data_IF_849453254788
#
_entry.id   IF_849453254788
#
_cell.length_a   1.000
_cell.length_b   1.000
_cell.length_c   1.000
_cell.angle_alpha   90.00
_cell.angle_beta   90.00
_cell.angle_gamma   90.00
#
_symmetry.space_group_name_H-M   'P 1'
#
loop_
_entity.id
_entity.type
_entity.pdbx_description
1 polymer ?
#
# COMPACT_ATOMS: atom_id res chain seq x y z
N UNK A 1 3.17 6.04 -41.17
CA UNK A 1 3.43 7.04 -39.96
C UNK A 1 2.86 6.08 -38.82
N UNK A 2 4.14 6.46 -37.71
CA UNK A 2 3.27 5.26 -36.38
C UNK A 2 3.28 6.55 -35.55
N UNK A 3 1.84 6.35 -35.37
CA UNK A 3 1.86 7.43 -34.19
C UNK A 3 2.09 7.12 -33.13
N UNK A 4 2.45 7.91 -31.80
CA UNK A 4 2.26 7.78 -30.79
C UNK A 4 1.63 7.85 -29.58
N UNK A 5 1.35 6.83 -28.95
CA UNK A 5 0.05 7.88 -27.53
C UNK A 5 0.56 7.30 -26.67
N UNK A 6 0.40 8.21 -25.70
CA UNK A 6 0.99 7.71 -24.32
C UNK A 6 0.36 7.08 -23.32
N UNK A 7 1.34 5.50 -22.65
CA UNK A 7 1.19 4.83 -22.29
C UNK A 7 0.17 4.72 -20.94
N UNK A 8 0.37 6.36 -20.40
CA UNK A 8 0.11 6.75 -19.20
C UNK A 8 -1.21 6.68 -18.76
N UNK A 9 -2.30 5.55 -18.10
CA UNK A 9 -3.46 5.84 -17.57
C UNK A 9 -4.35 7.04 -17.87
N UNK A 10 -3.93 8.28 -17.91
CA UNK A 10 -4.94 9.24 -17.38
C UNK A 10 -4.27 10.79 -18.77
N UNK A 11 -3.58 9.92 -19.84
CA UNK A 11 -2.64 10.96 -20.30
C UNK A 11 -3.64 10.98 -21.89
N UNK A 12 -3.95 12.30 -22.42
CA UNK A 12 -4.39 11.91 -23.71
C UNK A 12 -3.44 12.73 -24.12
N UNK A 13 -2.45 12.12 -24.22
CA UNK A 13 -0.65 12.99 -25.39
C UNK A 13 -0.89 11.95 -26.58
N UNK A 14 -0.81 12.30 -27.48
CA UNK A 14 -1.35 11.50 -28.60
C UNK A 14 -0.43 12.51 -29.82
N UNK A 15 0.27 12.10 -30.67
CA UNK A 15 1.12 12.41 -31.71
C UNK A 15 0.08 12.92 -32.71
N UNK A 16 -1.24 12.73 -33.33
CA UNK A 16 -2.08 12.76 -34.17
C UNK A 16 -2.27 14.36 -33.91
N UNK A 17 -2.63 14.41 -33.08
CA UNK A 17 -3.09 15.69 -32.30
C UNK A 17 -2.11 16.88 -31.88
N UNK A 18 -1.15 17.02 -32.73
CA UNK A 18 -0.27 17.91 -32.55
C UNK A 18 -0.05 18.98 -32.59
N UNK A 19 -0.66 19.55 -33.09
CA UNK A 19 -1.37 20.83 -33.19
C UNK A 19 -2.31 21.43 -32.10
N UNK A 20 -3.07 20.51 -31.52
CA UNK A 20 -3.60 20.69 -29.75
C UNK A 20 -2.78 21.83 -28.93
N UNK A 21 -3.19 23.06 -28.47
CA UNK A 21 -2.41 23.85 -27.17
C UNK A 21 -1.85 22.61 -26.39
N UNK A 22 -2.40 21.94 -25.58
CA UNK A 22 -2.09 20.90 -24.37
C UNK A 22 -0.72 20.36 -25.34
N UNK A 23 -0.30 19.83 -26.48
CA UNK A 23 0.48 19.03 -27.19
C UNK A 23 1.82 19.91 -27.35
N UNK A 24 1.81 21.20 -27.33
CA UNK A 24 2.85 22.41 -27.69
C UNK A 24 4.40 21.56 -26.53
N UNK A 25 5.55 21.39 -27.53
CA UNK A 25 6.11 20.81 -26.72
C UNK A 25 6.91 20.11 -26.49
N UNK A 26 5.59 18.49 -26.32
CA UNK A 26 5.31 17.30 -26.07
C UNK A 26 5.97 16.47 -27.06
N UNK A 27 7.14 15.96 -26.19
CA UNK A 27 7.73 14.35 -27.33
C UNK A 27 7.57 13.04 -26.65
N UNK A 28 7.76 12.41 -26.92
CA UNK A 28 7.72 10.63 -26.81
C UNK A 28 9.05 9.62 -26.91
N UNK A 29 8.77 9.31 -25.51
CA UNK A 29 10.02 8.88 -25.03
C UNK A 29 9.73 6.79 -24.75
N UNK A 30 10.37 6.73 -25.53
CA UNK A 30 10.54 4.66 -25.53
C UNK A 30 10.42 4.28 -23.64
N UNK A 31 9.47 3.29 -23.65
CA UNK A 31 9.21 2.57 -22.32
C UNK A 31 10.50 1.65 -22.15
N UNK A 32 10.76 1.75 -21.01
CA UNK A 32 12.18 0.54 -20.69
C UNK A 32 11.41 -0.94 -21.21
N UNK A 33 12.03 -1.73 -21.93
CA UNK A 33 12.20 -3.45 -22.24
C UNK A 33 12.32 -3.77 -21.08
N UNK A 34 11.58 -4.87 -20.86
CA UNK A 34 11.60 -5.83 -19.69
C UNK A 34 12.90 -6.67 -19.56
N UNK A 35 12.88 -6.57 -21.08
CA UNK A 35 14.39 -7.71 -21.36
C UNK A 35 15.80 -7.06 -21.32
N UNK A 36 15.74 -6.05 -21.64
CA UNK A 36 16.85 -5.30 -21.70
C UNK A 36 17.28 -4.32 -19.78
N UNK A 37 15.73 -3.67 -19.58
CA UNK A 37 15.93 -2.68 -18.49
C UNK A 37 15.05 -3.43 -17.62
N UNK A 38 14.90 -4.68 -17.03
CA UNK A 38 13.97 -5.18 -16.14
C UNK A 38 13.38 -4.35 -14.89
N UNK A 39 14.16 -4.10 -13.75
CA UNK A 39 14.07 -3.38 -13.23
C UNK A 39 13.55 -1.77 -13.12
N UNK A 40 13.98 -1.31 -14.13
CA UNK A 40 13.13 0.13 -14.55
C UNK A 40 11.92 -0.05 -15.18
N UNK A 41 11.70 -1.16 -16.19
CA UNK A 41 10.74 -1.42 -17.00
C UNK A 41 9.18 -1.52 -15.23
N UNK A 42 9.98 -3.07 -14.66
CA UNK A 42 8.39 -3.35 -13.29
C UNK A 42 9.20 -1.72 -12.83
N UNK A 43 9.79 -1.19 -12.33
CA UNK A 43 9.14 0.40 -11.21
C UNK A 43 8.26 0.98 -12.40
N UNK A 44 8.71 1.70 -13.40
CA UNK A 44 7.89 2.02 -14.55
C UNK A 44 6.43 1.84 -14.71
N UNK A 45 6.35 0.61 -14.90
CA UNK A 45 5.02 -0.72 -15.09
C UNK A 45 4.05 -0.10 -13.90
N UNK A 46 4.36 -0.33 -12.94
CA UNK A 46 3.92 0.22 -11.09
C UNK A 46 3.23 1.44 -10.93
N UNK A 47 4.13 2.57 -11.37
CA UNK A 47 3.71 4.32 -11.66
C UNK A 47 2.62 4.44 -12.31
N UNK A 48 2.22 3.64 -12.96
CA UNK A 48 1.35 4.16 -14.27
C UNK A 48 -0.15 3.79 -13.66
N UNK A 49 -0.13 3.60 -12.59
CA UNK A 49 -1.42 2.79 -12.20
C UNK A 49 -2.66 2.37 -12.79
N UNK A 50 -2.21 1.66 -13.68
CA UNK A 50 -3.13 0.71 -14.08
C UNK A 50 -3.59 -0.66 -14.13
N UNK A 51 -4.59 -1.56 -14.32
CA UNK A 51 -4.42 -2.31 -13.52
C UNK A 51 -3.28 -3.50 -14.21
N UNK A 52 -2.91 -4.61 -13.34
CA UNK A 52 -1.88 -5.51 -13.90
C UNK A 52 -1.98 -6.31 -14.87
N UNK A 53 -3.64 -6.99 -14.91
CA UNK A 53 -4.10 -7.45 -16.35
C UNK A 53 -4.32 -6.28 -17.38
N UNK A 54 -4.14 -4.97 -17.36
CA UNK A 54 -4.62 -4.16 -18.79
C UNK A 54 -2.92 -4.24 -18.83
N UNK A 55 -1.93 -3.68 -18.46
CA UNK A 55 -0.51 -2.94 -18.41
C UNK A 55 0.50 -3.73 -17.66
N UNK A 56 0.98 -4.74 -18.00
CA UNK A 56 2.15 -5.50 -17.24
C UNK A 56 3.44 -5.48 -18.09
N UNK A 57 4.73 -5.73 -17.08
CA UNK A 57 6.09 -5.50 -18.19
C UNK A 57 6.11 -6.78 -19.39
N UNK A 58 5.12 -7.43 -19.26
CA UNK A 58 4.90 -8.62 -20.64
C UNK A 58 4.82 -7.71 -21.95
N UNK A 59 3.63 -7.06 -21.70
CA UNK A 59 2.85 -5.84 -22.37
C UNK A 59 4.14 -5.13 -23.23
N UNK A 60 4.50 -4.65 -22.42
CA UNK A 60 5.87 -3.66 -23.04
C UNK A 60 6.40 -3.85 -24.60
N UNK A 61 5.99 -3.37 -25.20
CA UNK A 61 7.09 -3.52 -26.69
C UNK A 61 7.70 -2.18 -27.35
N UNK A 62 8.05 -2.33 -28.52
CA UNK A 62 9.11 -1.69 -28.70
C UNK A 62 7.91 0.33 -29.32
N UNK A 63 6.83 0.12 -29.56
CA UNK A 63 5.57 0.61 -29.43
C UNK A 63 5.11 1.28 -28.48
N UNK A 64 5.40 0.89 -27.18
CA UNK A 64 5.32 1.16 -25.95
C UNK A 64 6.13 2.90 -25.18
N UNK A 65 4.88 3.95 -25.72
CA UNK A 65 5.59 5.39 -25.24
C UNK A 65 4.79 5.98 -24.06
N UNK A 66 6.16 6.80 -23.27
CA UNK A 66 5.34 7.79 -22.36
C UNK A 66 5.95 9.11 -23.33
N UNK A 67 4.76 10.43 -22.34
CA UNK A 67 5.30 11.47 -23.30
C UNK A 67 6.00 12.30 -22.22
N UNK A 68 7.07 13.61 -22.87
CA UNK A 68 7.52 14.06 -21.59
C UNK A 68 7.43 14.94 -20.27
N UNK A 69 5.63 15.06 -20.91
CA UNK A 69 4.94 15.63 -19.59
C UNK A 69 5.06 14.96 -18.23
N UNK A 70 5.53 13.60 -18.74
CA UNK A 70 5.53 12.75 -17.25
C UNK A 70 7.00 12.87 -16.29
N UNK A 71 8.04 13.70 -17.15
CA UNK A 71 9.51 13.95 -16.63
C UNK A 71 9.64 15.11 -16.37
N UNK A 72 10.60 15.61 -15.23
CA UNK A 72 11.20 16.81 -14.93
C UNK A 72 11.76 17.88 -15.51
N UNK A 73 10.68 19.22 -15.85
CA UNK A 73 11.00 20.17 -16.47
C UNK A 73 10.56 19.36 -18.02
N UNK A 74 10.06 18.66 -18.17
CA UNK A 74 9.51 18.12 -19.26
C UNK A 74 10.63 17.68 -20.10
N UNK A 75 11.71 17.27 -19.88
CA UNK A 75 12.71 17.20 -20.73
C UNK A 75 12.81 15.42 -19.76
N UNK A 76 12.95 14.56 -20.88
CA UNK A 76 13.30 13.17 -20.66
C UNK A 76 13.98 12.46 -19.48
N UNK A 77 14.13 11.09 -19.06
CA UNK A 77 14.40 10.71 -17.67
C UNK A 77 15.69 11.10 -17.93
N UNK A 78 16.25 11.89 -16.49
CA UNK A 78 17.79 12.33 -16.67
C UNK A 78 18.57 11.36 -15.08
N UNK A 79 19.68 11.22 -15.22
CA UNK A 79 20.57 10.38 -13.68
C UNK A 79 20.00 10.56 -12.33
N UNK A 80 19.87 12.32 -12.36
CA UNK A 80 18.72 12.75 -10.95
C UNK A 80 17.39 12.12 -11.00
N UNK A 81 16.72 12.40 -11.42
CA UNK A 81 15.34 12.17 -12.00
C UNK A 81 14.79 11.25 -13.22
N UNK A 82 15.18 9.57 -12.80
CA UNK A 82 15.04 9.20 -13.59
C UNK A 82 13.69 7.99 -13.94
N UNK A 83 12.52 8.64 -13.46
CA UNK A 83 11.16 7.96 -13.04
C UNK A 83 10.05 8.92 -13.51
N UNK A 84 9.00 8.63 -14.16
CA UNK A 84 8.05 9.24 -14.54
C UNK A 84 6.69 9.72 -13.59
N UNK A 85 6.39 10.66 -13.45
CA UNK A 85 5.11 11.48 -12.62
C UNK A 85 3.95 11.39 -13.33
N UNK A 86 2.52 11.72 -12.58
CA UNK A 86 1.54 11.84 -13.25
C UNK A 86 1.05 13.51 -13.96
N UNK A 87 0.94 13.57 -15.47
CA UNK A 87 1.05 14.98 -15.71
C UNK A 87 0.32 16.05 -15.43
N UNK A 88 -0.41 15.84 -13.98
CA UNK A 88 -1.07 16.53 -13.78
C UNK A 88 -0.68 17.42 -13.03
N UNK A 89 0.90 17.35 -12.58
CA UNK A 89 1.36 17.26 -11.48
C UNK A 89 2.10 19.01 -11.65
N UNK A 90 2.18 20.09 -10.74
CA UNK A 90 2.66 21.44 -11.06
C UNK A 90 4.07 21.20 -10.36
N UNK A 91 5.20 22.56 -10.67
CA UNK A 91 6.40 22.41 -10.32
C UNK A 91 6.47 22.06 -8.45
N UNK A 92 5.34 22.25 -7.67
CA UNK A 92 5.76 22.00 -6.47
C UNK A 92 5.30 20.31 -6.06
N UNK A 93 4.32 19.50 -7.10
CA UNK A 93 4.07 17.96 -6.94
C UNK A 93 5.19 17.56 -7.75
N UNK A 94 6.10 18.34 -8.50
CA UNK A 94 7.25 17.27 -9.06
C UNK A 94 8.29 17.47 -7.79
N UNK A 95 8.52 18.54 -7.23
CA UNK A 95 9.89 18.77 -6.17
C UNK A 95 9.07 17.49 -4.76
N UNK A 96 7.37 17.14 -4.49
CA UNK A 96 7.33 16.69 -3.58
C UNK A 96 8.19 15.20 -4.13
N UNK A 97 7.61 15.01 -5.72
CA UNK A 97 7.76 13.46 -5.69
C UNK A 97 9.37 12.80 -5.78
N UNK A 98 10.42 14.06 -6.13
CA UNK A 98 11.61 14.21 -5.73
C UNK A 98 12.45 14.32 -4.51
N UNK A 99 12.01 14.69 -3.40
CA UNK A 99 12.30 14.78 -2.56
C UNK A 99 11.59 14.01 -1.61
N UNK A 100 10.03 12.96 -1.90
CA UNK A 100 9.62 11.92 -0.99
C UNK A 100 10.27 10.71 -1.59
N UNK A 101 10.60 10.34 -2.92
CA UNK A 101 11.91 9.16 -3.03
C UNK A 101 13.19 9.52 -2.65
N UNK A 102 14.28 10.70 -2.96
CA UNK A 102 15.51 10.58 -2.03
C UNK A 102 15.14 10.43 -0.23
N UNK A 103 14.36 10.64 0.14
CA UNK A 103 13.53 11.01 1.58
C UNK A 103 13.69 9.42 1.43
N UNK A 104 12.73 8.42 1.11
CA UNK A 104 12.81 6.69 1.12
C UNK A 104 13.97 6.02 1.13
N UNK A 105 14.43 6.78 0.31
CA UNK A 105 15.58 5.83 -0.46
C UNK A 105 16.70 5.71 0.56
N UNK A 106 16.72 6.45 2.08
CA UNK A 106 18.10 6.59 2.85
C UNK A 106 17.35 5.52 4.24
N UNK A 107 18.37 5.06 4.48
CA UNK A 107 18.32 3.50 5.62
C UNK A 107 17.21 4.44 6.93
N UNK A 108 16.35 3.14 7.21
CA UNK A 108 15.58 3.46 8.03
C UNK A 108 15.95 3.74 9.36
N UNK A 109 17.17 3.03 9.95
CA UNK A 109 18.06 3.69 11.02
C UNK A 109 18.97 5.27 10.63
N UNK A 110 19.26 5.71 9.53
CA UNK A 110 19.81 6.88 9.51
C UNK A 110 18.72 7.98 9.49
N UNK A 111 17.61 7.45 9.08
CA UNK A 111 16.32 8.62 8.92
C UNK A 111 16.07 8.65 10.65
N UNK A 112 16.27 7.36 11.84
CA UNK A 112 15.59 7.62 13.02
C UNK A 112 16.93 8.48 13.77
N UNK A 113 18.22 8.42 13.24
CA UNK A 113 19.26 9.23 13.83
C UNK A 113 19.27 10.42 13.11
N UNK A 114 18.90 10.79 12.02
CA UNK A 114 18.67 12.20 11.80
C UNK A 114 17.43 13.22 12.71
N UNK A 115 15.85 12.58 12.82
CA UNK A 115 15.47 12.82 13.42
C UNK A 115 15.57 13.25 14.70
N UNK A 116 16.46 12.20 15.73
CA UNK A 116 17.30 12.41 16.81
C UNK A 116 18.24 13.80 16.76
N UNK A 117 18.70 13.55 16.07
CA UNK A 117 19.88 14.91 15.97
C UNK A 117 19.01 15.97 15.64
N UNK A 118 18.04 16.19 14.92
CA UNK A 118 17.27 17.62 14.36
C UNK A 118 16.23 17.97 15.90
N UNK A 119 15.78 17.10 16.04
CA UNK A 119 15.24 17.27 17.87
C UNK A 119 16.01 17.96 18.35
N UNK A 120 17.15 17.28 18.55
CA UNK A 120 18.32 17.73 19.76
C UNK A 120 18.78 19.44 19.21
N UNK A 121 18.50 19.45 18.17
CA UNK A 121 19.05 20.80 17.75
C UNK A 121 17.95 21.78 17.82
N UNK A 122 16.98 21.27 17.67
CA UNK A 122 15.60 22.35 17.55
C UNK A 122 15.09 22.98 19.09
N UNK A 123 16.06 22.11 20.35
CA UNK A 123 15.89 22.23 21.83
C UNK A 123 17.10 23.85 21.80
N UNK A 124 17.68 23.93 21.28
CA UNK A 124 18.60 25.18 21.02
C UNK A 124 17.78 26.45 20.74
N UNK A 125 16.48 26.52 19.86
CA UNK A 125 16.10 27.78 19.29
C UNK A 125 14.79 28.18 20.47
N UNK A 126 15.54 29.31 20.58
CA UNK A 126 14.59 30.44 21.24
C UNK A 126 13.54 30.81 20.54
N UNK A 127 12.17 30.97 20.93
CA UNK A 127 10.76 31.24 19.91
C UNK A 127 10.49 32.58 20.79
N UNK A 128 10.50 33.92 20.48
CA UNK A 128 9.84 35.16 20.99
C UNK A 128 8.85 34.73 21.28
N UNK A 129 7.39 35.40 21.94
CA UNK A 129 6.07 35.75 21.49
C UNK A 129 5.85 37.12 20.66
N UNK A 130 5.14 36.30 20.14
CA UNK A 130 4.02 36.69 18.74
C UNK A 130 2.77 37.07 19.29
N UNK A 131 2.07 38.49 19.34
CA UNK A 131 0.95 38.97 19.98
C UNK A 131 -0.48 38.12 19.48
N UNK A 132 -1.29 38.31 20.39
CA UNK A 132 -2.44 37.26 20.16
C UNK A 132 -3.05 38.80 19.21
N UNK A 133 -3.71 38.17 17.92
CA UNK A 133 -5.06 38.54 16.75
C UNK A 133 -6.19 38.03 17.11
N UNK A 134 -7.15 38.27 17.24
CA UNK A 134 -8.40 37.68 16.90
C UNK A 134 -9.07 37.20 15.61
N UNK A 135 -9.30 36.01 14.71
CA UNK A 135 -9.90 35.63 13.68
C UNK A 135 -10.41 34.62 13.45
N UNK A 136 -11.60 34.24 13.85
CA UNK A 136 -12.18 33.01 13.00
C UNK A 136 -11.46 32.03 12.79
N UNK A 137 -11.96 30.32 13.74
CA UNK A 137 -11.42 28.95 13.13
C UNK A 137 -11.43 28.53 11.63
N UNK A 138 -10.36 29.19 11.39
CA UNK A 138 -10.66 28.68 9.89
C UNK A 138 -9.27 27.19 10.26
N UNK A 139 -9.99 25.80 10.13
CA UNK A 139 -8.85 25.08 10.19
C UNK A 139 -8.09 23.88 9.59
N UNK A 140 -7.14 24.91 9.36
CA UNK A 140 -5.81 24.49 8.54
C UNK A 140 -4.92 23.52 9.27
N UNK A 141 -5.79 22.43 9.08
CA UNK A 141 -4.72 20.84 9.61
C UNK A 141 -3.28 21.01 9.22
N UNK A 142 -2.57 21.16 10.15
CA UNK A 142 -0.71 21.01 9.36
C UNK A 142 -0.22 20.15 10.46
N UNK A 143 0.87 19.86 10.03
CA UNK A 143 2.07 18.94 10.32
C UNK A 143 2.12 19.97 11.79
N UNK A 144 2.25 21.07 12.33
CA UNK A 144 2.85 22.03 13.46
C UNK A 144 1.74 21.73 13.87
N UNK A 145 0.43 21.82 13.92
CA UNK A 145 -0.59 21.63 14.69
C UNK A 145 -0.53 20.12 15.32
N UNK A 146 -0.05 18.95 14.99
CA UNK A 146 0.08 17.66 15.11
C UNK A 146 1.37 17.40 15.67
N UNK A 147 1.83 17.83 15.35
CA UNK A 147 3.29 17.20 15.95
C UNK A 147 3.84 16.96 17.48
N UNK A 148 2.92 17.81 18.37
CA UNK A 148 3.22 17.56 19.70
C UNK A 148 1.90 16.88 20.23
N UNK A 149 0.84 16.61 19.74
CA UNK A 149 -0.57 15.67 19.98
C UNK A 149 -0.67 13.94 19.14
N UNK A 150 0.06 13.72 19.67
CA UNK A 150 0.28 11.66 19.26
C UNK A 150 -1.56 11.48 19.65
N UNK A 151 -1.86 12.07 20.36
CA UNK A 151 -3.54 11.51 19.93
C UNK A 151 -4.26 11.91 18.88
N UNK A 152 -4.22 13.05 18.26
CA UNK A 152 -4.71 13.45 17.10
C UNK A 152 -4.18 12.89 16.04
N UNK A 153 -2.33 12.83 16.13
CA UNK A 153 -1.75 12.29 14.70
C UNK A 153 -1.97 10.89 14.98
N UNK A 154 -2.54 10.30 15.37
CA UNK A 154 -3.05 8.79 15.21
C UNK A 154 -4.13 9.18 15.10
N UNK A 155 -5.00 9.71 15.67
CA UNK A 155 -6.21 10.03 14.78
C UNK A 155 -6.71 10.24 13.32
N UNK A 156 -6.21 11.34 12.99
CA UNK A 156 -6.05 11.63 11.90
C UNK A 156 -4.80 11.04 10.56
N UNK A 157 -4.15 9.97 11.11
CA UNK A 157 -2.91 9.53 10.07
C UNK A 157 -2.98 7.99 10.16
N UNK A 158 -2.99 7.76 11.62
CA UNK A 158 -2.70 6.38 11.96
C UNK A 158 -1.90 5.78 12.37
N UNK A 159 -0.37 7.03 13.18
CA UNK A 159 0.51 6.71 13.04
C UNK A 159 0.68 7.97 14.23
N UNK A 160 2.00 7.62 15.23
CA UNK A 160 2.19 8.68 16.11
C UNK A 160 2.76 9.67 15.14
N UNK A 161 3.61 10.96 16.06
CA UNK A 161 4.00 11.73 15.01
C UNK A 161 5.91 11.33 14.77
N UNK A 162 6.52 10.49 15.73
CA UNK A 162 8.03 9.93 15.48
C UNK A 162 7.47 8.97 14.60
N UNK A 163 6.48 7.92 14.44
CA UNK A 163 6.07 6.95 13.06
C UNK A 163 5.73 7.75 11.81
N UNK A 164 5.17 8.75 12.06
CA UNK A 164 5.02 9.77 11.04
C UNK A 164 6.54 10.51 10.22
N UNK A 165 7.59 10.71 11.03
CA UNK A 165 8.37 11.84 10.58
C UNK A 165 9.71 10.34 10.21
N UNK A 166 9.56 9.09 10.24
CA UNK A 166 10.15 8.14 10.00
C UNK A 166 9.97 7.45 8.98
N UNK A 167 8.86 7.72 7.91
CA UNK A 167 8.37 7.38 6.63
C UNK A 167 8.90 8.36 5.95
N UNK A 168 8.89 9.77 5.81
CA UNK A 168 9.86 10.22 5.52
C UNK A 168 10.16 11.52 6.28
N UNK A 169 11.29 12.42 6.28
CA UNK A 169 11.80 13.46 6.56
C UNK A 169 11.76 14.64 5.47
N UNK A 170 11.22 14.17 4.56
CA UNK A 170 10.67 15.21 2.96
C UNK A 170 9.35 15.43 2.70
N UNK A 171 8.71 16.42 2.43
CA UNK A 171 7.36 16.36 2.10
C UNK A 171 6.19 15.78 2.82
N UNK A 172 6.57 16.31 4.57
CA UNK A 172 5.49 15.79 5.38
C UNK A 172 4.10 16.27 5.64
N UNK A 173 3.97 17.94 4.57
CA UNK A 173 2.56 17.87 4.59
C UNK A 173 1.77 17.14 3.29
N UNK A 174 2.14 16.76 2.67
CA UNK A 174 1.64 16.41 1.30
C UNK A 174 1.33 14.39 1.80
N UNK A 175 2.22 13.88 2.57
CA UNK A 175 2.33 12.63 3.36
C UNK A 175 0.91 12.96 4.55
N UNK A 176 0.47 14.07 4.72
CA UNK A 176 -0.18 13.75 6.22
C UNK A 176 -1.89 13.87 4.85
N UNK A 177 -1.45 14.88 4.16
CA UNK A 177 -2.52 14.91 3.16
C UNK A 177 -3.51 13.31 3.23
N UNK A 178 -2.03 12.72 2.11
CA UNK A 178 -2.26 11.18 1.97
C UNK A 178 -3.20 10.24 3.22
N UNK A 179 -2.27 10.60 4.05
CA UNK A 179 -2.54 9.83 5.68
C UNK A 179 -4.22 9.89 5.68
N UNK A 180 -4.58 11.26 6.30
CA UNK A 180 -5.76 11.52 5.89
C UNK A 180 -6.58 11.41 5.59
N UNK A 181 -6.38 11.55 4.28
CA UNK A 181 -7.63 10.73 3.05
C UNK A 181 -7.67 9.25 3.39
N UNK A 182 -6.55 8.59 4.02
CA UNK A 182 -6.47 6.83 4.05
C UNK A 182 -7.48 6.35 5.37
N UNK A 183 -7.03 7.08 6.34
CA UNK A 183 -7.21 7.20 7.85
C UNK A 183 -8.79 7.15 7.83
N UNK A 184 -9.65 8.69 7.35
CA UNK A 184 -10.51 8.83 7.63
C UNK A 184 -11.59 8.58 6.27
N UNK A 185 -10.98 8.84 5.45
CA UNK A 185 -11.92 8.34 4.03
C UNK A 185 -12.58 9.71 3.58
N UNK A 186 -12.41 11.12 4.14
CA UNK A 186 -12.66 12.18 3.76
C UNK A 186 -12.75 12.64 2.33
N UNK A 187 -13.78 12.91 1.25
CA UNK A 187 -13.58 13.46 0.15
C UNK A 187 -13.15 14.93 0.14
N UNK A 188 -12.10 14.99 -0.78
CA UNK A 188 -11.45 15.96 -1.88
C UNK A 188 -12.26 17.49 -1.27
N UNK A 189 -13.73 17.26 -1.32
CA UNK A 189 -14.10 18.67 -1.01
C UNK A 189 -14.73 19.09 0.50
N UNK A 190 -14.61 18.33 1.23
CA UNK A 190 -13.99 17.99 2.73
C UNK A 190 -12.43 18.56 3.08
N UNK A 191 -11.90 17.73 2.67
CA UNK A 191 -10.39 17.88 2.78
C UNK A 191 -9.68 19.35 1.95
N UNK A 192 -10.44 19.89 0.92
CA UNK A 192 -10.10 21.31 0.51
C UNK A 192 -10.42 22.35 1.48
N UNK A 193 -11.15 22.58 2.50
CA UNK A 193 -11.85 23.44 3.50
C UNK A 193 -10.56 23.01 4.79
N UNK A 194 -10.37 21.81 4.97
CA UNK A 194 -8.91 21.10 6.00
C UNK A 194 -7.76 21.87 6.04
N UNK A 195 -7.44 21.81 4.48
CA UNK A 195 -5.88 21.80 4.30
C UNK A 195 -5.95 23.18 3.22
N UNK A 196 -6.84 23.89 2.93
CA UNK A 196 -6.90 25.42 2.08
C UNK A 196 -6.56 25.03 0.88
N UNK A 197 -7.10 24.04 -0.05
CA UNK A 197 -6.15 23.42 -1.53
C UNK A 197 -7.32 22.88 -1.85
N UNK A 198 -7.34 23.30 -3.34
CA UNK A 198 -7.99 22.93 -4.35
C UNK A 198 -8.32 21.04 -4.32
N UNK A 199 -9.35 20.79 -4.85
CA UNK A 199 -9.77 19.29 -4.93
C UNK A 199 -8.94 18.77 -6.20
N UNK A 200 -8.62 19.45 -6.98
CA UNK A 200 -7.81 18.66 -8.08
C UNK A 200 -6.40 18.69 -7.81
N UNK A 201 -5.83 19.61 -6.78
CA UNK A 201 -4.23 19.45 -6.07
C UNK A 201 -4.40 18.24 -5.11
N UNK A 202 -5.04 17.96 -3.97
CA UNK A 202 -5.52 17.27 -3.43
C UNK A 202 -5.74 16.12 -3.57
N UNK A 203 -6.18 15.65 -5.11
CA UNK A 203 -6.31 14.45 -5.89
C UNK A 203 -5.31 13.72 -6.41
N UNK A 204 -4.49 14.90 -6.94
CA UNK A 204 -2.68 14.65 -7.51
C UNK A 204 -1.86 14.50 -6.61
N UNK A 205 -1.81 14.87 -5.77
CA UNK A 205 -1.25 14.74 -4.32
C UNK A 205 -1.28 13.15 -4.04
N UNK A 206 -2.90 13.16 -3.47
CA UNK A 206 -3.16 11.62 -2.83
C UNK A 206 -2.76 10.42 -3.89
N UNK A 207 -3.04 10.70 -5.00
CA UNK A 207 -2.86 9.79 -6.25
C UNK A 207 -0.68 9.28 -5.97
N UNK A 208 -0.32 10.65 -6.35
CA UNK A 208 0.91 10.35 -6.70
C UNK A 208 1.80 10.39 -5.36
N UNK A 209 1.55 10.45 -3.87
CA UNK A 209 2.13 9.71 -2.42
C UNK A 209 1.44 8.60 -2.78
N UNK A 210 0.73 8.13 -2.82
CA UNK A 210 0.00 6.49 -2.69
C UNK A 210 0.51 5.44 -3.91
N UNK A 211 1.21 6.15 -4.80
CA UNK A 211 1.89 5.38 -6.11
C UNK A 211 3.12 5.49 -5.47
N UNK A 212 3.79 6.60 -4.38
CA UNK A 212 5.13 6.47 -4.21
C UNK A 212 5.40 5.25 -2.96
N UNK A 213 4.38 5.63 -1.83
CA UNK A 213 4.49 4.84 -1.28
C UNK A 213 4.07 3.07 -1.65
N UNK A 214 3.18 3.12 -2.09
CA UNK A 214 3.34 1.52 -3.03
C UNK A 214 4.40 1.10 -3.39
N UNK A 215 5.95 1.92 -4.32
CA UNK A 215 6.67 1.42 -4.53
C UNK A 215 8.11 1.49 -3.49
N UNK A 216 7.96 2.02 -2.47
CA UNK A 216 8.58 1.98 -1.28
C UNK A 216 9.02 0.61 -0.73
N UNK A 217 7.47 0.31 -0.08
CA UNK A 217 6.77 -0.85 0.49
C UNK A 217 7.23 -1.71 -0.38
N UNK A 218 7.53 -1.89 -1.47
CA UNK A 218 7.47 -3.16 -2.50
C UNK A 218 8.82 -3.66 -3.00
N UNK A 219 9.52 -2.58 -2.47
CA UNK A 219 11.47 -2.38 -2.61
C UNK A 219 11.50 -2.98 -1.12
N UNK A 220 10.66 -3.18 -0.25
CA UNK A 220 10.76 -3.38 0.70
C UNK A 220 10.16 -4.90 1.23
N UNK A 221 9.70 -5.33 -0.04
CA UNK A 221 8.90 -6.97 0.18
C UNK A 221 10.47 -8.05 0.79
N UNK A 222 11.27 -7.69 0.02
CA UNK A 222 12.18 -8.97 0.11
C UNK A 222 12.95 -9.05 1.46
N UNK A 223 12.83 -8.21 1.93
CA UNK A 223 13.46 -7.88 3.76
C UNK A 223 11.95 -7.99 4.88
N UNK A 224 10.60 -8.04 4.34
CA UNK A 224 9.27 -8.11 4.89
C UNK A 224 9.41 -9.49 5.30
N UNK A 225 9.97 -10.82 4.74
CA UNK A 225 10.03 -11.97 4.85
C UNK A 225 10.80 -12.50 5.03
N UNK A 226 10.98 -12.45 6.78
CA UNK A 226 12.45 -12.58 7.37
C UNK A 226 12.75 -14.32 7.36
N UNK A 227 13.73 -14.78 7.28
CA UNK A 227 13.69 -15.92 7.45
C UNK A 227 13.80 -16.96 8.66
N UNK A 228 13.80 -17.85 8.66
CA UNK A 228 13.69 -18.74 9.46
C UNK A 228 14.55 -18.56 10.67
N UNK A 229 15.73 -18.38 10.25
CA UNK A 229 16.67 -17.92 11.41
C UNK A 229 16.45 -16.95 12.50
N UNK A 230 16.26 -16.05 11.72
CA UNK A 230 15.63 -14.63 12.36
C UNK A 230 14.34 -14.79 13.42
N UNK A 231 13.33 -15.36 12.32
CA UNK A 231 12.08 -15.50 13.19
C UNK A 231 12.30 -16.15 14.33
N UNK A 232 13.12 -17.47 14.34
CA UNK A 232 13.39 -17.91 15.37
C UNK A 232 13.98 -17.06 16.77
N UNK A 233 14.74 -16.13 16.38
CA UNK A 233 15.71 -15.51 17.62
C UNK A 233 14.62 -14.74 18.49
N UNK A 234 13.33 -14.06 17.68
CA UNK A 234 12.33 -12.93 18.52
C UNK A 234 10.86 -14.00 18.40
N UNK A 235 10.75 -14.95 18.70
CA UNK A 235 9.22 -15.85 19.00
C UNK A 235 8.42 -15.44 20.00
N UNK A 236 7.21 -14.99 19.59
CA UNK A 236 6.57 -14.67 20.12
C UNK A 236 6.00 -15.84 21.11
N UNK A 237 5.51 -15.69 22.73
CA UNK A 237 4.97 -16.74 23.26
C UNK A 237 4.13 -17.46 22.63
N UNK A 238 2.84 -16.90 21.63
CA UNK A 238 1.86 -17.06 21.44
C UNK A 238 2.15 -18.57 20.21
N UNK A 239 3.49 -18.43 19.54
CA UNK A 239 3.65 -19.31 18.25
C UNK A 239 4.69 -20.43 18.98
N UNK A 240 5.32 -20.45 20.41
CA UNK A 240 5.73 -21.53 20.89
C UNK A 240 5.67 -23.10 20.83
N UNK A 241 4.28 -23.29 20.75
CA UNK A 241 3.62 -24.58 20.77
C UNK A 241 4.09 -25.43 19.31
N UNK A 242 4.78 -23.82 18.51
CA UNK A 242 4.53 -24.43 17.29
C UNK A 242 5.98 -24.83 16.33
N UNK A 243 6.23 -25.90 15.66
CA UNK A 243 7.93 -25.95 15.12
C UNK A 243 7.99 -25.14 13.25
N UNK A 244 8.74 -24.97 13.23
CA UNK A 244 9.20 -24.07 12.33
C UNK A 244 8.07 -23.17 11.67
N UNK A 245 6.95 -22.49 12.53
CA UNK A 245 6.31 -21.42 11.56
C UNK A 245 6.65 -20.29 10.87
N UNK A 246 6.73 -20.07 9.93
CA UNK A 246 6.80 -19.35 8.76
C UNK A 246 5.95 -18.11 8.97
N UNK A 247 4.65 -18.04 8.70
CA UNK A 247 3.27 -17.18 8.63
C UNK A 247 1.69 -17.95 9.24
N UNK A 248 1.23 -16.93 9.83
CA UNK A 248 -0.11 -17.10 9.82
C UNK A 248 -1.04 -16.27 8.59
N UNK A 249 -1.63 -16.91 7.91
CA UNK A 249 -2.36 -16.70 6.14
C UNK A 249 -3.60 -16.25 6.62
N UNK A 250 -4.30 -15.47 6.00
CA UNK A 250 -5.73 -14.93 6.37
C UNK A 250 -6.25 -14.25 4.79
N UNK A 251 -7.30 -14.31 4.24
CA UNK A 251 -7.92 -13.47 3.43
C UNK A 251 -9.12 -12.71 4.15
N UNK A 252 -8.86 -11.07 3.39
CA UNK A 252 -10.01 -9.87 3.51
C UNK A 252 -10.79 -9.61 2.98
N UNK A 253 -11.96 -9.37 2.91
CA UNK A 253 -12.56 -8.93 1.48
C UNK A 253 -12.98 -7.37 1.37
N UNK A 254 -12.42 -6.76 0.51
CA UNK A 254 -12.92 -5.39 0.30
C UNK A 254 -14.34 -5.09 -0.69
N UNK A 255 -14.83 -3.45 -0.84
CA UNK A 255 -15.91 -3.60 -1.38
C UNK A 255 -15.51 -2.19 -2.27
N UNK A 256 -15.34 -1.96 -3.89
CA UNK A 256 -15.33 -1.33 -5.22
C UNK A 256 -16.65 -0.74 -5.26
N UNK A 257 -17.34 0.58 -5.59
CA UNK A 257 -18.78 0.62 -6.54
C UNK A 257 -18.49 -0.30 -7.86
N UNK A 258 -19.58 -0.50 -8.44
CA UNK A 258 -19.74 -0.96 -9.84
C UNK A 258 -19.78 0.11 -10.40
N UNK A 259 -18.93 -0.06 -11.76
CA UNK A 259 -19.39 0.81 -12.71
C UNK A 259 -20.81 0.21 -13.23
N UNK A 260 -21.59 1.60 -13.62
CA UNK A 260 -23.18 1.39 -13.92
C UNK A 260 -23.35 0.90 -15.93
N UNK A 261 -21.93 0.33 -16.43
CA UNK A 261 -21.94 0.49 -17.65
C UNK A 261 -21.87 -0.73 -18.17
N UNK A 262 -23.08 -1.64 -18.50
CA UNK A 262 -23.52 -3.52 -18.35
C UNK A 262 -21.75 -4.01 -19.19
N UNK A 263 -21.97 -3.61 -20.38
CA UNK A 263 -20.18 -3.88 -21.18
C UNK A 263 -19.18 -3.92 -20.13
N UNK A 264 -18.98 -3.53 -19.21
CA UNK A 264 -18.09 -3.55 -17.95
C UNK A 264 -18.17 -4.54 -16.94
N UNK A 265 -19.84 -4.83 -16.69
CA UNK A 265 -20.42 -5.95 -15.75
C UNK A 265 -19.91 -7.38 -16.24
N UNK A 266 -20.09 -7.31 -17.03
CA UNK A 266 -19.72 -9.15 -18.01
C UNK A 266 -18.48 -9.96 -16.93
N UNK A 267 -17.58 -9.10 -16.60
CA UNK A 267 -16.27 -9.72 -16.31
C UNK A 267 -15.76 -9.81 -15.00
N UNK A 268 -17.10 -9.04 -13.66
CA UNK A 268 -16.97 -8.68 -12.63
C UNK A 268 -17.99 -9.39 -11.33
N UNK A 269 -18.72 -10.51 -12.11
CA UNK A 269 -19.77 -11.28 -11.60
C UNK A 269 -18.86 -12.05 -10.50
N UNK A 270 -18.94 -11.95 -9.12
CA UNK A 270 -18.66 -12.94 -8.30
C UNK A 270 -20.25 -13.37 -7.25
N UNK A 271 -20.51 -14.80 -7.20
CA UNK A 271 -21.72 -15.06 -6.88
C UNK A 271 -22.29 -14.99 -5.63
N UNK A 272 -21.58 -14.68 -4.52
CA UNK A 272 -21.49 -14.12 -3.42
C UNK A 272 -22.11 -13.04 -3.24
N UNK A 273 -23.54 -12.97 -2.66
CA UNK A 273 -24.50 -12.27 -1.77
C UNK A 273 -25.20 -11.57 -2.19
N UNK A 274 -26.36 -12.01 -2.36
CA UNK A 274 -27.95 -10.92 -3.30
C UNK A 274 -28.59 -10.09 -2.67
N UNK A 275 -27.23 -8.95 -2.09
CA UNK A 275 -27.87 -7.83 -2.12
C UNK A 275 -26.64 -6.69 -1.99
N UNK A 276 -27.37 -6.03 -3.56
CA UNK A 276 -27.26 -4.98 -4.25
C UNK A 276 -26.04 -5.18 -5.59
N UNK A 277 -26.33 -5.32 -6.48
CA UNK A 277 -25.86 -4.87 -8.00
C UNK A 277 -25.26 -4.33 -8.24
N UNK A 278 -24.55 -3.10 -7.50
CA UNK A 278 -23.71 -2.19 -7.26
C UNK A 278 -22.32 -1.92 -6.66
N UNK A 279 -21.95 -3.06 -5.93
CA UNK A 279 -20.24 -3.07 -5.62
C UNK A 279 -19.58 -4.62 -5.87
N UNK A 280 -18.31 -4.58 -6.22
CA UNK A 280 -17.73 -5.23 -6.67
C UNK A 280 -16.84 -5.75 -5.22
N UNK A 281 -16.76 -7.14 -4.92
CA UNK A 281 -16.13 -7.42 -3.81
C UNK A 281 -14.74 -8.08 -4.66
N UNK A 282 -13.92 -7.50 -3.58
CA UNK A 282 -12.30 -7.87 -4.07
C UNK A 282 -12.17 -9.05 -2.53
N UNK A 283 -11.24 -9.81 -3.05
CA UNK A 283 -10.64 -10.36 -1.64
C UNK A 283 -8.95 -9.94 -1.63
N UNK A 284 -8.38 -10.05 -0.49
CA UNK A 284 -6.84 -9.88 -0.84
C UNK A 284 -6.64 -10.99 0.85
N UNK A 285 -5.21 -11.62 -0.09
CA UNK A 285 -4.23 -12.17 1.08
C UNK A 285 -3.52 -11.54 1.92
N UNK A 286 -3.56 -12.11 3.01
CA UNK A 286 -2.68 -11.16 4.24
C UNK A 286 -1.78 -12.35 4.83
N UNK A 287 -0.22 -12.20 4.44
CA UNK A 287 0.70 -13.23 5.42
C UNK A 287 1.22 -12.81 6.30
N UNK A 288 1.34 -12.97 7.62
CA UNK A 288 1.49 -12.25 8.79
C UNK A 288 2.72 -13.49 9.76
N UNK A 289 4.05 -13.04 9.40
CA UNK A 289 5.27 -13.23 10.35
C UNK A 289 4.71 -13.61 11.39
N UNK A 290 5.13 -14.38 12.75
CA UNK A 290 5.25 -14.21 14.26
C UNK A 290 6.13 -12.99 14.86
N UNK A 291 6.53 -12.52 13.79
CA UNK A 291 7.47 -11.31 14.60
C UNK A 291 6.91 -9.80 14.28
N UNK A 292 5.66 -10.05 13.40
CA UNK A 292 4.30 -9.00 13.17
C UNK A 292 5.01 -8.63 11.58
N UNK A 293 5.77 -9.23 11.17
CA UNK A 293 6.36 -8.56 9.56
C UNK A 293 5.82 -9.18 8.70
N UNK A 294 5.58 -8.75 7.42
CA UNK A 294 5.16 -10.26 6.40
C UNK A 294 3.78 -9.94 5.88
N UNK A 295 3.19 -9.01 4.13
CA UNK A 295 2.50 -8.80 3.93
C UNK A 295 2.14 -9.15 2.38
N UNK A 296 1.50 -9.77 1.72
CA UNK A 296 1.49 -9.83 0.29
C UNK A 296 -0.20 -9.76 -0.05
N UNK A 297 -0.37 -8.52 -1.54
CA UNK A 297 -1.45 -8.19 -1.89
C UNK A 297 -1.93 -8.66 -3.44
N UNK A 298 -3.18 -9.48 -3.26
CA UNK A 298 -3.40 -9.47 -4.90
C UNK A 298 -5.02 -9.94 -5.08
N UNK A 299 -5.37 -9.38 -6.37
CA UNK A 299 -6.70 -9.31 -6.56
C UNK A 299 -7.53 -10.58 -7.29
N UNK A 300 -8.08 -11.31 -6.81
CA UNK A 300 -9.01 -12.01 -7.65
C UNK A 300 -9.62 -12.82 -7.25
N UNK A 301 -10.75 -13.40 -7.51
CA UNK A 301 -11.96 -14.03 -7.28
C UNK A 301 -12.11 -15.32 -6.18
N UNK A 302 -10.91 -16.27 -5.78
CA UNK A 302 -10.97 -17.12 -5.26
C UNK A 302 -10.12 -17.26 -4.26
N UNK A 303 -9.89 -17.83 -2.90
CA UNK A 303 -9.20 -17.68 -2.39
C UNK A 303 -7.40 -18.57 -2.47
N UNK A 304 -8.22 -19.62 -3.28
CA UNK A 304 -6.59 -20.40 -3.59
C UNK A 304 -6.52 -19.75 -4.88
N UNK A 305 -6.93 -19.11 -6.06
CA UNK A 305 -6.42 -18.53 -7.12
C UNK A 305 -5.06 -16.88 -6.69
N UNK A 306 -5.63 -16.81 -5.60
CA UNK A 306 -5.08 -15.54 -4.70
C UNK A 306 -3.60 -16.20 -4.24
N UNK A 307 -3.49 -17.48 -3.54
CA UNK A 307 -2.52 -17.81 -3.01
C UNK A 307 -1.93 -18.70 -4.39
N UNK A 308 -2.11 -18.88 -5.15
CA UNK A 308 -1.04 -19.41 -6.33
C UNK A 308 -0.46 -18.28 -7.07
N UNK A 309 -1.09 -17.03 -7.48
CA UNK A 309 -0.64 -16.01 -7.79
C UNK A 309 0.16 -14.61 -6.99
N UNK A 310 -0.29 -14.76 -5.58
CA UNK A 310 0.42 -13.84 -4.75
C UNK A 310 1.83 -13.87 -4.38
N UNK A 311 2.67 -15.11 -5.20
CA UNK A 311 4.06 -15.73 -5.04
C UNK A 311 4.46 -15.62 -3.67
N UNK A 312 3.45 -15.85 -2.64
CA UNK A 312 4.04 -16.30 -1.03
C UNK A 312 4.85 -17.41 -0.94
N UNK A 313 4.51 -18.57 -2.22
CA UNK A 313 5.09 -19.69 -2.55
C UNK A 313 6.89 -19.84 -2.75
N UNK A 314 7.18 -18.48 -3.23
CA UNK A 314 8.64 -18.19 -3.27
C UNK A 314 9.24 -17.69 -2.52
N UNK A 315 8.69 -17.26 -1.18
CA UNK A 315 9.04 -17.02 -0.06
C UNK A 315 9.30 -18.13 0.97
N UNK A 316 8.72 -19.40 0.76
CA UNK A 316 8.79 -20.53 1.84
C UNK A 316 9.78 -21.38 1.54
N UNK A 317 10.53 -21.62 2.39
CA UNK A 317 11.00 -22.97 2.69
C UNK A 317 10.88 -24.18 2.59
N UNK A 318 11.44 -25.51 2.56
CA UNK A 318 11.21 -26.99 2.81
C UNK A 318 11.12 -26.68 4.86
N UNK A 319 10.17 -27.52 5.02
CA UNK A 319 9.96 -27.78 6.41
C UNK A 319 8.97 -26.73 6.79
N UNK A 320 9.06 -25.22 6.24
CA UNK A 320 7.98 -24.28 7.02
C UNK A 320 6.50 -24.78 7.12
N UNK A 321 6.22 -23.90 8.28
CA UNK A 321 4.73 -24.53 8.67
C UNK A 321 3.48 -22.74 8.59
N UNK A 322 2.73 -22.54 7.51
CA UNK A 322 1.52 -22.32 7.52
C UNK A 322 0.69 -22.44 8.40
N UNK A 323 0.02 -21.21 9.02
CA UNK A 323 -1.28 -21.60 10.03
C UNK A 323 -2.42 -20.68 8.96
N UNK A 324 -3.54 -21.07 8.69
CA UNK A 324 -4.40 -20.84 8.24
C UNK A 324 -6.08 -20.33 8.60
N UNK A 325 -7.09 -20.29 8.06
CA UNK A 325 -8.30 -20.30 9.01
C UNK A 325 -8.67 -21.55 8.14
N UNK A 326 -9.65 -21.80 9.29
CA UNK A 326 -10.47 -23.16 8.28
C UNK A 326 -11.44 -23.13 7.35
N UNK A 327 -11.37 -23.91 6.32
CA UNK A 327 -12.02 -23.41 4.88
C UNK A 327 -10.82 -22.97 3.94
N UNK A 328 -9.41 -23.00 4.17
CA UNK A 328 -8.66 -22.43 3.73
C UNK A 328 -7.41 -23.73 2.82
N UNK A 329 -8.16 -23.99 1.99
CA UNK A 329 -7.65 -25.48 1.03
C UNK A 329 -6.70 -25.16 0.11
N UNK A 330 -5.22 -25.16 0.27
CA UNK A 330 -3.97 -24.99 -0.32
C UNK A 330 -3.11 -26.33 0.29
N UNK A 331 -3.47 -27.32 0.84
CA UNK A 331 -2.66 -27.92 0.49
C UNK A 331 -1.33 -28.67 0.40
N UNK A 332 -2.41 -28.97 -1.42
CA UNK A 332 -1.96 -29.66 -2.48
C UNK A 332 -1.08 -28.86 -2.91
N UNK A 333 -1.07 -27.59 -3.17
CA UNK A 333 -0.21 -26.50 -3.57
C UNK A 333 1.17 -26.46 -2.46
N UNK A 334 1.45 -27.00 -1.39
CA UNK A 334 2.72 -26.74 -0.33
C UNK A 334 2.98 -28.16 -0.69
N UNK A 335 2.48 -29.16 -0.04
CA UNK A 335 2.92 -30.64 -0.23
C UNK A 335 4.21 -31.07 -1.14
N UNK A 336 4.09 -31.25 -2.53
CA UNK A 336 5.26 -30.87 -3.27
C UNK A 336 6.77 -29.88 -3.05
N UNK A 337 6.14 -29.18 -2.21
CA UNK A 337 7.34 -28.04 -1.54
C UNK A 337 7.77 -28.56 -0.20
N UNK A 338 7.27 -29.87 0.03
CA UNK A 338 7.56 -29.89 1.56
C UNK A 338 7.37 -28.66 2.92
N UNK A 339 6.69 -27.83 2.63
CA UNK A 339 5.81 -27.23 3.45
C UNK A 339 4.63 -27.83 3.91
N UNK A 340 4.53 -27.89 5.45
CA UNK A 340 3.04 -27.94 6.31
C UNK A 340 1.77 -26.94 6.37
N UNK A 341 0.85 -27.19 6.28
CA UNK A 341 -0.36 -26.25 6.49
C UNK A 341 -1.02 -26.48 7.79
N UNK A 342 -1.01 -25.78 9.00
CA UNK A 342 -1.80 -26.02 9.87
C UNK A 342 -3.44 -25.94 10.13
N UNK A 343 -4.02 -26.41 9.20
CA UNK A 343 -5.61 -26.05 9.44
C UNK A 343 -6.42 -26.53 10.37
N UNK A 344 -7.35 -25.49 11.09
CA UNK A 344 -8.10 -26.20 12.28
C UNK A 344 -8.90 -27.74 11.85
N UNK A 345 -9.14 -28.33 13.07
CA UNK A 345 -9.92 -29.64 12.37
C UNK A 345 -11.15 -29.43 12.16
N UNK A 346 -11.57 -30.34 10.92
CA UNK A 346 -13.03 -30.22 10.67
C UNK A 346 -14.01 -31.21 12.33
N UNK A 347 -15.26 -30.76 11.90
CA UNK A 347 -16.31 -31.68 12.83
C UNK A 347 -16.72 -33.43 11.78
N UNK A 348 -16.38 -33.00 10.39
CA UNK A 348 -16.79 -34.09 9.39
C UNK A 348 -17.96 -34.94 9.64
N UNK A 349 -19.02 -34.29 10.11
CA UNK A 349 -20.36 -34.98 10.43
C UNK A 349 -20.47 -35.50 11.90
N UNK A 350 -19.04 -35.06 12.90
CA UNK A 350 -19.82 -35.36 14.19
C UNK A 350 -20.21 -34.10 15.13
N UNK A 351 -20.70 -34.78 15.88
CA UNK A 351 -21.28 -33.21 17.02
C UNK A 351 -20.32 -32.55 17.43
N UNK A 352 -19.16 -33.28 18.10
CA UNK A 352 -18.03 -32.42 18.86
C UNK A 352 -16.71 -32.78 18.30
N UNK A 353 -15.44 -31.85 18.39
CA UNK A 353 -14.15 -32.23 18.29
C UNK A 353 -13.76 -32.72 19.73
N UNK A 354 -12.81 -33.73 19.23
CA UNK A 354 -11.71 -34.44 20.64
C UNK A 354 -11.50 -33.18 21.45
N UNK A 355 -10.74 -33.70 22.87
CA UNK A 355 -10.52 -32.57 23.83
C UNK A 355 -8.90 -32.38 23.27
N UNK A 356 -8.28 -33.21 22.35
CA UNK A 356 -6.64 -32.80 21.49
C UNK A 356 -7.27 -31.83 20.33
N UNK A 357 -8.00 -32.08 19.70
CA UNK A 357 -8.91 -30.93 18.35
C UNK A 357 -8.86 -30.06 19.13
N UNK A 358 -9.54 -29.84 20.15
CA UNK A 358 -9.74 -28.49 20.78
C UNK A 358 -8.59 -27.69 21.38
N UNK A 359 -8.09 -28.52 22.16
CA UNK A 359 -6.39 -27.76 22.58
C UNK A 359 -5.70 -27.38 20.92
N UNK A 360 -5.45 -27.77 19.86
CA UNK A 360 -5.08 -27.68 18.63
C UNK A 360 -5.71 -26.69 18.25
N UNK A 361 -7.04 -26.48 18.15
CA UNK A 361 -7.70 -25.34 18.20
C UNK A 361 -7.44 -24.21 18.73
N UNK A 362 -7.60 -24.14 19.95
CA UNK A 362 -7.15 -23.29 20.57
C UNK A 362 -5.55 -22.71 20.60
N UNK A 363 -4.57 -23.24 20.36
CA UNK A 363 -3.11 -22.88 20.34
C UNK A 363 -3.36 -22.44 18.43
N UNK A 364 -3.78 -22.86 17.71
CA UNK A 364 -4.05 -22.13 16.17
C UNK A 364 -4.49 -20.87 16.69
N UNK A 365 -6.00 -21.13 16.92
CA UNK A 365 -6.42 -19.23 17.39
C UNK A 365 -5.68 -18.08 18.05
N UNK A 366 -5.13 -18.92 18.74
CA UNK A 366 -3.89 -17.76 19.86
C UNK A 366 -2.72 -17.63 18.87
N UNK A 367 -2.12 -18.16 18.17
CA UNK A 367 -1.23 -17.65 16.71
C UNK A 367 -1.70 -17.27 16.04
N UNK A 368 -2.97 -17.38 15.24
CA UNK A 368 -3.71 -16.59 14.42
C UNK A 368 -3.97 -14.72 15.03
N UNK A 369 -4.40 -15.14 16.32
CA UNK A 369 -4.36 -13.53 17.03
C UNK A 369 -3.67 -12.08 16.22
N UNK A 370 -2.23 -12.66 15.95
CA UNK A 370 -1.62 -11.51 14.94
C UNK A 370 -2.29 -11.10 13.68
N UNK A 371 -2.73 -12.12 12.87
CA UNK A 371 -2.96 -11.91 11.59
C UNK A 371 -4.59 -11.26 11.57
N UNK A 372 -5.02 -11.90 12.83
CA UNK A 372 -6.65 -11.28 13.42
C UNK A 372 -6.66 -9.90 13.54
N UNK A 373 -5.46 -9.27 14.48
CA UNK A 373 -5.69 -8.02 14.66
C UNK A 373 -4.71 -7.22 13.62
N UNK A 374 -3.88 -7.90 13.14
CA UNK A 374 -3.71 -6.89 11.99
C UNK A 374 -4.75 -6.74 10.52
N UNK A 375 -5.90 -7.22 10.35
CA UNK A 375 -7.14 -7.31 9.78
C UNK A 375 -7.92 -6.40 10.68
N UNK A 376 -8.08 -6.68 11.83
CA UNK A 376 -8.80 -5.49 12.61
C UNK A 376 -8.09 -3.91 12.55
N UNK A 377 -6.95 -4.03 12.47
CA UNK A 377 -6.28 -2.49 11.88
C UNK A 377 -6.33 -1.92 10.61
N UNK A 378 -6.95 -2.76 9.89
CA UNK A 378 -7.14 -2.69 8.35
C UNK A 378 -8.66 -1.79 8.48
N UNK A 379 -9.00 -2.78 9.16
CA UNK A 379 -10.75 -1.40 9.25
C UNK A 379 -10.74 -0.70 9.82
N UNK A 380 -9.55 -0.52 10.44
CA UNK A 380 -9.91 1.17 11.20
C UNK A 380 -9.27 2.37 9.90
N UNK A 381 -9.00 2.05 9.00
CA UNK A 381 -8.64 2.69 7.72
C UNK A 381 -10.32 3.17 6.58
N UNK A 382 -10.82 3.79 6.99
CA UNK A 382 -12.19 4.26 6.26
C UNK A 382 -12.19 4.36 4.84
N UNK A 383 -10.95 4.38 4.17
CA UNK A 383 -11.49 4.58 2.80
C UNK A 383 -11.48 3.28 2.38
N UNK A 384 -10.35 2.54 2.66
CA UNK A 384 -10.43 0.87 2.54
C UNK A 384 -11.32 -0.35 3.29
N UNK A 385 -11.94 0.21 4.27
CA UNK A 385 -12.96 -0.66 5.12
C UNK A 385 -14.49 -0.16 4.76
N UNK A 386 -14.66 1.09 3.75
CA UNK A 386 -15.57 1.40 3.25
C UNK A 386 -15.88 0.99 1.73
N UNK A 387 -16.82 1.46 1.22
CA UNK A 387 -17.14 0.99 -0.32
C UNK A 387 -16.15 1.82 -1.10
N UNK A 388 -15.08 1.66 -1.71
CA UNK A 388 -14.27 2.63 -2.88
C UNK A 388 -14.88 2.93 -3.55
N UNK A 389 -14.44 4.53 -4.10
CA UNK A 389 -14.95 4.73 -5.17
C UNK A 389 -14.41 4.09 -6.37
N UNK A 390 -15.26 4.23 -7.47
CA UNK A 390 -14.86 3.56 -8.49
C UNK A 390 -13.94 4.56 -9.22
N UNK A 391 -13.79 5.88 -8.61
CA UNK A 391 -12.67 6.87 -9.64
C UNK A 391 -11.37 6.49 -8.82
N UNK A 392 -11.33 5.78 -7.51
CA UNK A 392 -10.12 5.32 -7.02
C UNK A 392 -9.97 3.51 -7.47
N UNK A 393 -10.70 2.62 -8.29
CA UNK A 393 -10.61 1.61 -8.28
C UNK A 393 -9.52 1.31 -8.83
N UNK A 394 -8.50 1.86 -9.63
CA UNK A 394 -7.37 1.86 -10.47
C UNK A 394 -6.31 1.85 -9.71
N UNK A 395 -6.55 2.74 -8.33
CA UNK A 395 -5.41 2.55 -7.18
C UNK A 395 -5.75 1.78 -5.75
N UNK A 396 -6.68 0.83 -6.21
CA UNK A 396 -7.42 0.40 -4.74
C UNK A 396 -5.86 -0.44 -4.54
N UNK A 397 -5.17 -1.06 -5.18
CA UNK A 397 -4.24 -2.11 -5.12
C UNK A 397 -3.05 -1.45 -4.44
N UNK A 398 -2.87 0.04 -4.97
CA UNK A 398 -2.11 1.06 -4.19
C UNK A 398 -2.36 1.50 -2.45
N UNK A 399 -3.63 1.40 -2.56
CA UNK A 399 -4.19 1.92 -1.17
C UNK A 399 -4.11 0.95 0.06
N UNK A 400 -4.04 -0.27 -0.30
CA UNK A 400 -4.15 -0.80 0.78
C UNK A 400 -2.38 -1.56 1.18
N UNK A 401 -1.43 -1.24 0.15
CA UNK A 401 -0.46 -1.83 0.19
C UNK A 401 0.45 -0.34 1.29
N UNK A 402 -0.30 0.39 1.01
CA UNK A 402 0.70 1.76 2.14
C UNK A 402 0.05 1.37 3.73
N UNK A 403 -0.96 0.43 3.98
CA UNK A 403 -1.37 -0.04 5.62
C UNK A 403 -0.63 -0.64 6.20
N UNK A 404 0.11 -1.19 5.68
CA UNK A 404 2.00 -2.56 5.79
C UNK A 404 2.46 -2.00 6.98
N UNK A 405 2.78 -1.13 7.25
CA UNK A 405 3.94 -0.51 7.52
C UNK A 405 4.55 0.43 8.59
N UNK A 406 3.81 1.27 9.29
CA UNK A 406 3.62 2.21 10.12
C UNK A 406 4.50 1.13 11.54
N UNK A 407 5.73 1.56 11.73
CA UNK A 407 6.30 1.03 12.73
C UNK A 407 5.27 0.58 13.59
N UNK A 408 5.08 -1.09 13.73
CA UNK A 408 4.63 -0.98 15.17
C UNK A 408 5.42 -1.55 16.30
N UNK A 409 6.03 -0.13 16.91
CA UNK A 409 6.49 -0.80 18.08
C UNK A 409 5.68 -0.44 19.03
N UNK A 410 4.88 -1.34 19.76
CA UNK A 410 4.25 -1.33 21.22
C UNK A 410 5.44 -1.43 22.15
N UNK A 411 6.01 -0.51 22.43
CA UNK A 411 6.23 -0.74 24.23
C UNK A 411 5.06 -0.82 24.70
N UNK A 412 4.18 -1.70 25.00
CA UNK A 412 3.04 -1.74 26.52
C UNK A 412 3.25 -3.80 25.79
N UNK A 413 4.41 -4.67 26.03
CA UNK A 413 4.25 -5.64 26.62
C UNK A 413 4.21 -5.54 28.18
N UNK A 414 3.76 -5.53 28.89
CA UNK A 414 3.23 -5.61 30.75
C UNK A 414 1.67 -5.69 30.58
N UNK A 415 1.02 -6.68 30.34
CA UNK A 415 -0.13 -7.03 31.16
C UNK A 415 -0.77 -7.93 30.55
N UNK A 416 -0.83 -9.37 30.74
CA UNK A 416 -1.69 -10.75 31.07
C UNK A 416 -1.55 -11.92 29.69
#
# INVERSE_FOLDING_TARGET
>A
MVFKHCCYGTCNSDSRYADRPHMKDVFFINFPKFKTAKKKCVRWVHLFGRPSQQFNPEKVTKFTYICSKHFVGRKGPTEENPDPFPATSCSKQVRFFLCFIEGMNRPLQSKVENIILRNQLNLSGTISPVPAEECRPTLHLSVGILKNDDKAMKFFTGLTYFNFVALTTSSIDELLKCLVRLKRGYCFYTMSFMFKQSESCLRSIFTSCLQLLYCHFNELREVMFPDRSVLKRFMPKSFKSFKNVHCSVDCTEFFVQMPRNFSQQGNLYSNYKHHLSLIITYKCLIAVAPNGTGVFILYEVSDREIFEQCRILSHLNPGDLLLVHRGFTVEDLLMPRHVHVNIPPFLNGREKLTAQEELLTRKIAKARIHVERYNERLNKFKLISGTIPLSLAPLASQAYFKHQNGLITDTEENAA
#
